data_IF_067352362521
#
_entry.id   IF_067352362521
#
_cell.length_a   1.000
_cell.length_b   1.000
_cell.length_c   1.000
_cell.angle_alpha   90.00
_cell.angle_beta   90.00
_cell.angle_gamma   90.00
#
_symmetry.space_group_name_H-M   'P 1'
#
loop_
_entity.id
_entity.type
_entity.pdbx_description
1 polymer ?
#
# COMPACT_ATOMS: atom_id res chain seq x y z
N UNK A 1 -13.02 7.84 -30.42
CA UNK A 1 -13.84 6.91 -29.26
C UNK A 1 -13.23 6.58 -28.65
N UNK A 2 -13.63 6.37 -27.25
CA UNK A 2 -12.81 6.49 -26.06
C UNK A 2 -13.82 5.40 -25.53
N UNK A 3 -13.52 3.89 -25.59
CA UNK A 3 -14.30 2.55 -24.87
C UNK A 3 -14.27 2.32 -23.13
N UNK A 4 -14.83 2.69 -22.90
CA UNK A 4 -15.22 2.47 -21.46
C UNK A 4 -14.58 1.01 -20.73
N UNK A 5 -14.56 0.22 -21.47
CA UNK A 5 -13.70 -1.16 -20.68
C UNK A 5 -12.31 -0.82 -21.02
N UNK A 6 -11.72 -0.01 -21.67
CA UNK A 6 -10.32 0.67 -21.59
C UNK A 6 -9.72 1.11 -20.53
N UNK A 7 -11.04 1.96 -19.74
CA UNK A 7 -10.60 2.62 -18.16
C UNK A 7 -10.03 1.76 -17.35
N UNK A 8 -9.44 1.46 -16.55
CA UNK A 8 -8.69 0.02 -15.65
C UNK A 8 -7.88 0.80 -14.88
N UNK A 9 -8.10 0.59 -13.67
CA UNK A 9 -6.96 0.80 -12.49
C UNK A 9 -6.07 -0.24 -12.92
N UNK A 10 -4.59 0.85 -12.60
CA UNK A 10 -3.40 0.24 -13.13
C UNK A 10 -2.38 0.35 -11.46
N UNK A 11 -1.66 -0.82 -11.35
CA UNK A 11 -0.59 -0.15 -10.10
C UNK A 11 -0.12 0.77 -10.21
N UNK A 12 0.79 1.59 -9.53
CA UNK A 12 1.57 2.75 -9.23
C UNK A 12 2.40 2.76 -8.36
N UNK A 13 3.49 3.42 -8.57
CA UNK A 13 4.98 3.65 -8.01
C UNK A 13 4.98 5.63 -7.13
N UNK A 14 5.28 5.05 -6.33
CA UNK A 14 5.36 6.64 -5.00
C UNK A 14 6.60 6.24 -4.36
N UNK A 15 7.46 7.58 -4.10
CA UNK A 15 7.92 8.20 -3.72
C UNK A 15 8.38 8.37 -2.51
N UNK A 16 8.18 7.06 -1.01
CA UNK A 16 8.24 7.57 0.07
C UNK A 16 8.78 9.18 0.71
N UNK A 17 8.12 9.73 1.33
CA UNK A 17 8.77 11.23 1.58
C UNK A 17 9.08 11.04 3.09
N UNK A 18 10.42 11.75 3.56
CA UNK A 18 10.63 12.34 5.44
C UNK A 18 9.44 13.50 5.72
N UNK A 19 8.79 12.71 6.77
CA UNK A 19 7.84 13.25 7.57
C UNK A 19 7.66 15.04 7.78
N UNK A 20 8.84 15.00 7.85
CA UNK A 20 9.28 16.61 7.98
C UNK A 20 9.79 17.56 7.13
N UNK A 21 10.23 17.36 6.18
CA UNK A 21 11.30 17.94 4.64
C UNK A 21 10.25 17.23 3.44
N UNK A 22 9.19 16.79 2.91
CA UNK A 22 8.96 16.16 1.94
C UNK A 22 9.62 15.72 1.16
N UNK A 23 11.06 15.38 1.30
CA UNK A 23 12.14 15.26 0.21
C UNK A 23 12.16 13.70 0.24
N UNK A 24 11.90 13.14 -1.24
CA UNK A 24 12.12 11.79 -1.27
C UNK A 24 12.94 11.04 -0.28
N UNK A 25 12.66 9.94 0.36
CA UNK A 25 14.07 9.08 1.31
C UNK A 25 14.74 8.18 0.84
N UNK A 26 14.36 8.00 -0.62
CA UNK A 26 14.78 6.89 -1.52
C UNK A 26 14.02 5.63 -1.16
N UNK A 27 13.33 5.40 -0.47
CA UNK A 27 12.49 4.35 -0.75
C UNK A 27 11.24 4.67 -1.62
N UNK A 28 11.40 3.30 -2.69
CA UNK A 28 9.87 3.59 -3.48
C UNK A 28 9.32 2.52 -3.27
N UNK A 29 7.98 2.64 -3.19
CA UNK A 29 6.48 1.17 -3.38
C UNK A 29 5.52 1.54 -4.25
N UNK A 30 5.63 0.28 -5.01
CA UNK A 30 4.68 -0.02 -5.55
C UNK A 30 3.08 -0.40 -4.81
N UNK A 31 2.27 0.92 -5.11
CA UNK A 31 0.60 0.38 -4.91
C UNK A 31 0.01 -0.26 -5.73
N UNK A 32 -0.83 -1.46 -5.58
CA UNK A 32 -1.85 -2.24 -5.72
C UNK A 32 -3.25 -1.33 -5.78
N UNK A 33 -4.28 -1.08 -6.79
CA UNK A 33 -5.02 -0.48 -6.26
C UNK A 33 -6.55 -1.82 -6.17
N UNK A 34 -7.32 -0.83 -5.44
CA UNK A 34 -8.44 -2.48 -4.72
C UNK A 34 -9.05 -3.06 -5.57
N UNK A 35 -9.14 -3.08 -6.87
CA UNK A 35 -9.28 -3.98 -7.80
C UNK A 35 -8.31 -5.04 -8.38
N UNK A 36 -6.93 -5.00 -7.74
CA UNK A 36 -5.94 -5.98 -8.17
C UNK A 36 -6.63 -7.46 -7.17
N UNK A 37 -6.34 -8.24 -7.47
CA UNK A 37 -6.84 -10.14 -7.36
C UNK A 37 -6.34 -10.13 -5.91
N UNK A 38 -4.95 -9.49 -5.35
CA UNK A 38 -4.34 -9.96 -3.79
C UNK A 38 -4.98 -8.76 -3.12
N UNK A 39 -5.69 -7.43 -3.56
CA UNK A 39 -6.42 -6.57 -2.80
C UNK A 39 -7.54 -7.12 -2.33
N UNK A 40 -8.54 -7.62 -3.40
CA UNK A 40 -9.57 -7.91 -3.44
C UNK A 40 -10.15 -9.16 -2.02
N UNK A 41 -8.58 -9.76 -2.57
CA UNK A 41 -8.43 -11.16 -1.57
C UNK A 41 -8.63 -10.75 -0.23
N UNK A 42 -7.61 -10.70 0.09
CA UNK A 42 -6.95 -9.76 1.54
C UNK A 42 -8.63 -8.82 1.97
N UNK A 43 -8.98 -8.22 1.40
CA UNK A 43 -10.51 -7.21 1.60
C UNK A 43 -11.37 -7.82 1.82
N UNK A 44 -11.74 -9.61 1.10
CA UNK A 44 -12.90 -10.02 1.09
C UNK A 44 -12.80 -11.15 2.72
N UNK A 45 -11.29 -11.91 2.60
CA UNK A 45 -11.11 -11.97 3.92
C UNK A 45 -11.57 -11.62 5.20
N UNK A 46 -11.04 -9.87 5.07
CA UNK A 46 -11.51 -9.23 6.14
C UNK A 46 -12.62 -8.93 6.56
N UNK A 47 -13.68 -8.59 5.53
CA UNK A 47 -14.93 -8.59 5.29
C UNK A 47 -15.51 -10.19 6.22
N UNK A 48 -15.06 -11.03 5.86
CA UNK A 48 -15.30 -12.85 6.26
C UNK A 48 -15.36 -12.91 7.84
N UNK A 49 -14.14 -12.32 8.15
CA UNK A 49 -13.49 -12.81 9.78
C UNK A 49 -14.45 -11.44 10.28
N UNK A 50 -15.02 -10.61 9.78
CA UNK A 50 -15.59 -9.54 10.53
C UNK A 50 -17.36 -10.08 10.49
N UNK A 51 -17.77 -10.34 9.66
CA UNK A 51 -18.72 -11.51 9.45
C UNK A 51 -19.03 -12.28 10.30
N UNK A 52 -18.28 -13.56 9.93
CA UNK A 52 -18.21 -14.57 10.98
C UNK A 52 -17.67 -14.70 12.63
N UNK A 53 -17.10 -13.43 12.99
CA UNK A 53 -16.34 -13.09 14.16
C UNK A 53 -17.92 -13.16 15.43
N UNK A 54 -17.04 -13.91 15.87
CA UNK A 54 -17.36 -14.78 17.46
C UNK A 54 -16.54 -13.80 18.42
N UNK A 55 -17.21 -12.51 18.79
CA UNK A 55 -16.26 -11.55 19.36
C UNK A 55 -16.46 -10.15 19.56
N UNK A 56 -16.34 -9.26 20.58
CA UNK A 56 -15.77 -7.95 20.35
C UNK A 56 -14.90 -7.53 19.65
N UNK A 57 -15.00 -6.62 18.47
CA UNK A 57 -13.98 -6.07 17.91
C UNK A 57 -12.97 -5.21 18.89
N UNK A 58 -12.00 -5.29 18.89
CA UNK A 58 -11.17 -4.64 19.71
C UNK A 58 -10.19 -3.51 19.01
N UNK A 59 -9.65 -2.81 19.42
CA UNK A 59 -8.42 -2.37 18.96
C UNK A 59 -7.48 -2.57 18.18
N UNK A 60 -6.90 -3.41 18.77
CA UNK A 60 -5.62 -4.23 18.43
C UNK A 60 -6.19 -4.96 16.89
N UNK A 61 -7.23 -5.64 17.13
CA UNK A 61 -7.70 -6.48 15.85
C UNK A 61 -7.96 -5.72 14.88
N UNK A 62 -8.83 -4.23 14.90
CA UNK A 62 -8.52 -2.92 13.47
C UNK A 62 -7.00 -2.42 13.32
N UNK A 63 -6.05 -2.61 13.99
CA UNK A 63 -5.26 -2.04 13.86
C UNK A 63 -4.05 -3.36 13.31
N UNK A 64 -4.39 -4.55 13.40
CA UNK A 64 -3.88 -5.60 12.30
C UNK A 64 -4.82 -5.84 10.99
N UNK A 65 -6.07 -5.66 10.97
CA UNK A 65 -6.66 -5.61 9.66
C UNK A 65 -6.20 -4.42 8.98
N UNK A 66 -5.98 -3.05 9.58
CA UNK A 66 -5.09 -2.07 8.81
C UNK A 66 -4.06 -2.16 7.91
N UNK A 67 -3.61 -3.20 8.45
CA UNK A 67 -1.58 -3.45 8.89
C UNK A 67 -2.00 -4.34 7.43
N UNK A 68 -2.80 -5.27 7.65
CA UNK A 68 -3.31 -6.98 6.35
C UNK A 68 -3.03 -5.94 5.14
N UNK A 69 -3.92 -4.84 5.22
CA UNK A 69 -4.36 -4.55 3.81
C UNK A 69 -3.59 -3.52 3.54
N UNK A 70 -2.71 -2.90 4.14
CA UNK A 70 -1.48 -2.22 3.62
C UNK A 70 -0.45 -3.24 2.63
N UNK A 71 -0.19 -4.39 3.76
CA UNK A 71 0.47 -5.22 3.20
C UNK A 71 0.06 -6.19 2.09
N UNK A 72 -1.21 -6.44 2.01
CA UNK A 72 -1.92 -6.81 0.51
C UNK A 72 -1.72 -5.98 -0.28
N UNK A 73 -1.45 -4.24 -0.33
CA UNK A 73 -2.17 -3.19 -0.98
C UNK A 73 -0.47 -2.73 -1.36
N UNK A 74 0.46 -3.70 -1.16
CA UNK A 74 2.01 -3.08 -1.70
C UNK A 74 2.60 -4.74 -2.61
N UNK A 75 2.67 -4.28 -3.94
CA UNK A 75 2.90 -5.16 -4.78
C UNK A 75 4.42 -5.00 -5.45
N UNK A 76 5.33 -4.10 -4.34
CA UNK A 76 6.84 -4.42 -4.60
C UNK A 76 7.44 -2.78 -4.19
N UNK A 77 8.39 -3.04 -3.68
CA UNK A 77 9.54 -1.90 -3.02
C UNK A 77 10.82 -1.77 -3.60
N UNK A 78 11.50 -0.59 -3.78
CA UNK A 78 13.30 -0.26 -4.20
C UNK A 78 13.63 0.45 -3.30
N UNK A 79 15.06 -0.15 -2.73
CA UNK A 79 15.24 0.85 -1.94
C UNK A 79 16.81 1.27 -2.52
N UNK A 80 16.89 2.77 -2.88
CA UNK A 80 17.63 3.80 -3.66
C UNK A 80 18.73 4.28 -2.88
N UNK A 81 19.88 4.50 -3.93
CA UNK A 81 21.11 5.16 -2.71
C UNK A 81 21.71 4.16 -1.55
N UNK A 82 21.86 5.30 -0.41
CA UNK A 82 22.48 4.55 0.78
C UNK A 82 21.42 4.40 1.89
N UNK A 83 20.02 4.71 1.54
CA UNK A 83 18.95 4.18 2.82
C UNK A 83 18.92 2.84 2.68
N UNK A 84 19.19 2.24 3.74
CA UNK A 84 18.80 1.12 4.74
C UNK A 84 17.79 0.99 6.38
N UNK A 85 17.34 -0.09 5.86
CA UNK A 85 16.62 -0.56 7.43
C UNK A 85 17.26 -1.38 8.18
N UNK A 86 17.76 -1.02 9.77
CA UNK A 86 18.94 -1.48 10.12
C UNK A 86 19.99 -2.40 9.45
N UNK A 87 20.60 -1.08 9.17
CA UNK A 87 21.52 -1.62 7.42
C UNK A 87 21.62 -2.59 7.23
N UNK A 88 20.64 -2.97 6.51
CA UNK A 88 20.44 -3.76 5.23
C UNK A 88 19.07 -3.59 4.07
N UNK A 89 19.08 -3.79 3.17
CA UNK A 89 18.01 -3.35 2.44
C UNK A 89 16.83 -5.25 2.19
N UNK A 90 16.03 -5.34 2.99
CA UNK A 90 14.97 -6.52 2.93
C UNK A 90 14.90 -7.01 1.72
N UNK A 91 14.56 -7.61 1.29
CA UNK A 91 13.53 -8.49 0.30
C UNK A 91 12.02 -8.20 0.35
N UNK A 92 11.01 -8.00 -0.26
CA UNK A 92 10.09 -7.40 -0.17
C UNK A 92 9.02 -8.86 0.25
N UNK A 93 8.76 -9.07 1.60
CA UNK A 93 7.82 -10.45 2.01
C UNK A 93 6.64 -9.49 2.95
N UNK A 94 6.00 -10.23 3.41
CA UNK A 94 5.14 -9.84 3.92
C UNK A 94 5.73 -9.77 5.64
N UNK A 95 5.82 -10.35 5.74
CA UNK A 95 6.60 -10.45 7.00
C UNK A 95 7.90 -8.96 7.24
N UNK A 96 8.69 -9.04 6.59
CA UNK A 96 9.72 -7.46 6.41
C UNK A 96 8.84 -6.10 6.25
N UNK A 97 8.05 -5.98 5.42
CA UNK A 97 7.09 -5.63 5.37
C UNK A 97 6.34 -4.95 6.38
N UNK A 98 5.70 -6.00 7.31
CA UNK A 98 4.73 -5.88 8.65
C UNK A 98 5.66 -5.27 9.61
N UNK A 99 7.63 -5.70 9.58
CA UNK A 99 8.44 -4.82 10.44
C UNK A 99 8.77 -3.12 10.38
N UNK A 100 8.46 -3.24 8.89
CA UNK A 100 8.90 -1.82 8.42
C UNK A 100 7.91 -1.20 8.98
N UNK A 101 6.61 -1.39 8.68
CA UNK A 101 5.52 -0.53 8.69
C UNK A 101 5.24 -0.57 10.68
N UNK A 102 5.39 -1.22 11.20
CA UNK A 102 5.32 -1.37 12.75
C UNK A 102 6.40 -0.44 13.51
N UNK A 103 7.42 -0.54 12.79
CA UNK A 103 8.92 0.51 13.68
C UNK A 103 9.13 1.82 12.55
N UNK A 104 7.97 1.76 11.31
CA UNK A 104 8.08 3.50 11.16
C UNK A 104 6.65 3.64 10.62
N UNK A 105 6.31 4.06 11.14
CA UNK A 105 4.43 4.10 11.28
C UNK A 105 4.01 5.28 10.59
N UNK A 106 5.19 6.33 10.07
CA UNK A 106 4.81 7.32 9.38
C UNK A 106 5.01 6.76 7.52
N UNK A 107 5.15 6.34 7.51
CA UNK A 107 5.17 5.41 6.24
C UNK A 107 3.80 4.64 5.86
N UNK A 108 3.35 4.15 6.69
CA UNK A 108 1.76 3.52 6.62
C UNK A 108 0.96 4.51 6.59
N UNK A 109 0.96 5.68 7.27
CA UNK A 109 0.37 6.95 7.42
C UNK A 109 0.02 7.29 5.17
N UNK A 110 1.46 7.69 5.02
CA UNK A 110 1.98 7.65 3.31
C UNK A 110 1.02 6.74 2.67
N UNK A 111 1.11 5.93 3.13
CA UNK A 111 0.83 4.81 1.83
C UNK A 111 -0.81 4.48 1.80
N UNK A 112 -1.18 4.48 2.89
CA UNK A 112 -3.38 5.27 3.08
C UNK A 112 -3.70 5.79 2.64
N UNK A 113 -2.85 7.30 2.69
CA UNK A 113 -2.98 8.52 2.38
C UNK A 113 -3.46 8.31 0.58
N UNK A 114 -2.06 7.58 0.03
CA UNK A 114 -2.26 7.52 -1.38
C UNK A 114 -3.09 6.31 -1.59
N UNK A 115 -2.73 5.19 -0.88
CA UNK A 115 -4.45 4.30 -1.42
C UNK A 115 -5.59 4.44 -1.59
N UNK A 116 -6.02 6.18 -0.81
CA UNK A 116 -7.06 6.87 -0.75
C UNK A 116 -7.44 7.67 -2.08
N UNK A 117 -6.63 8.27 -2.79
CA UNK A 117 -6.30 9.01 -3.90
C UNK A 117 -6.79 8.00 -4.74
N UNK A 118 -7.72 7.20 -5.08
CA UNK A 118 -8.26 6.24 -5.84
C UNK A 118 -7.91 6.61 -7.25
N UNK A 119 -8.15 8.30 -7.75
CA UNK A 119 -8.22 8.20 -9.26
C UNK A 119 -7.03 8.32 -9.26
N UNK A 120 -6.12 8.20 -8.32
CA UNK A 120 -3.99 7.96 -9.35
C UNK A 120 -4.15 7.17 -9.90
N UNK A 121 -4.93 5.92 -9.63
CA UNK A 121 -4.32 4.96 -10.04
C UNK A 121 -5.47 4.66 -11.61
N UNK A 122 -5.93 5.68 -11.85
CA UNK A 122 -6.48 5.59 -13.52
C UNK A 122 -5.90 6.52 -14.67
N UNK A 123 -4.64 7.10 -13.82
CA UNK A 123 -4.08 8.28 -14.62
C UNK A 123 -3.39 7.26 -15.41
N UNK A 124 -2.75 7.88 -16.30
CA UNK A 124 -1.48 7.40 -17.39
C UNK A 124 -0.26 7.55 -16.59
N UNK A 125 0.94 7.16 -17.23
CA UNK A 125 2.67 7.13 -16.20
C UNK A 125 2.96 8.30 -16.89
N UNK A 126 2.01 9.08 -18.29
CA UNK A 126 2.36 10.29 -19.22
C UNK A 126 1.67 11.47 -18.75
N UNK A 127 0.65 11.61 -17.18
CA UNK A 127 0.28 12.62 -17.33
C UNK A 127 -1.09 13.27 -17.90
N UNK A 128 -1.49 12.39 -19.22
CA UNK A 128 -2.65 12.41 -19.71
C UNK A 128 -3.65 11.73 -19.54
N UNK A 129 -4.56 12.94 -18.97
CA UNK A 129 -5.63 12.46 -18.21
C UNK A 129 -6.50 11.60 -19.20
N UNK A 130 -7.33 10.30 -18.94
CA UNK A 130 -7.78 9.83 -19.87
C UNK A 130 -9.19 9.90 -20.14
#
# INVERSE_FOLDING_TARGET
>A
MTELTTIVAAERVIDIKHPATEAPVGLRITLLPDTHPKVREASRKALDDRLMGKGKITASKMEQGRTDMLVASVGGWEWKGDLTFHGSKPDLTDESLRKVLKELPWISDQLEVELGNRAEFFRSPEGEDL
#
